data_IF_819209721118
#
_entry.id   IF_819209721118
#
_cell.length_a   1.000
_cell.length_b   1.000
_cell.length_c   1.000
_cell.angle_alpha   90.00
_cell.angle_beta   90.00
_cell.angle_gamma   90.00
#
_symmetry.space_group_name_H-M   'P 1'
#
loop_
_entity.id
_entity.type
_entity.pdbx_description
1 polymer ?
#
# COMPACT_ATOMS: atom_id res chain seq x y z
N UNK A 1 18.80 -12.04 9.02
CA UNK A 1 18.71 -13.52 10.12
C UNK A 1 17.83 -14.24 9.52
N UNK A 2 17.79 -15.62 9.55
CA UNK A 2 16.46 -16.47 8.71
C UNK A 2 15.03 -16.09 9.12
N UNK A 3 14.43 -16.00 8.53
CA UNK A 3 12.50 -15.64 8.68
C UNK A 3 11.86 -16.69 8.35
N UNK A 4 11.01 -16.86 8.99
CA UNK A 4 10.30 -17.82 8.37
C UNK A 4 8.25 -17.64 8.21
N UNK A 5 7.71 -17.68 7.14
CA UNK A 5 6.18 -17.21 7.55
C UNK A 5 5.30 -18.75 8.04
N UNK A 6 4.83 -17.97 8.58
CA UNK A 6 3.51 -18.97 9.09
C UNK A 6 2.10 -18.59 9.20
N UNK A 7 1.36 -19.27 8.85
CA UNK A 7 -0.53 -18.96 8.70
C UNK A 7 -0.71 -19.55 9.71
N UNK A 8 -2.17 -18.72 10.69
CA UNK A 8 -2.16 -19.45 12.24
C UNK A 8 -3.77 -18.65 12.36
N UNK A 9 -4.03 -20.19 11.98
CA UNK A 9 -5.74 -20.72 12.17
C UNK A 9 -6.28 -21.17 13.07
N UNK A 10 -7.00 -22.50 12.79
CA UNK A 10 -7.27 -23.71 14.23
C UNK A 10 -6.17 -24.50 13.88
N UNK A 11 -5.07 -24.25 12.92
CA UNK A 11 -3.50 -24.90 13.04
C UNK A 11 -2.78 -24.03 12.46
N UNK A 12 -1.37 -24.00 12.99
CA UNK A 12 -0.23 -23.52 12.25
C UNK A 12 0.43 -24.18 11.28
N UNK A 13 0.39 -23.39 10.52
CA UNK A 13 0.91 -23.94 9.16
C UNK A 13 2.37 -23.23 8.70
N UNK A 14 3.69 -24.08 8.37
CA UNK A 14 5.01 -22.93 8.22
C UNK A 14 4.76 -22.72 6.03
N UNK A 15 4.43 -21.41 5.78
CA UNK A 15 4.15 -21.25 3.93
C UNK A 15 5.26 -21.25 3.29
N UNK A 16 5.13 -21.69 2.18
CA UNK A 16 6.35 -22.40 1.46
C UNK A 16 7.00 -20.87 0.70
N UNK A 17 8.05 -20.24 0.95
CA UNK A 17 8.54 -19.24 0.89
C UNK A 17 9.89 -19.72 -0.12
N UNK A 18 10.46 -19.12 -1.03
CA UNK A 18 11.49 -19.16 -2.28
C UNK A 18 12.94 -18.29 -1.42
N UNK A 19 12.67 -17.60 -0.42
CA UNK A 19 13.54 -17.24 0.23
C UNK A 19 13.47 -17.05 1.78
N UNK A 20 14.49 -17.06 2.74
CA UNK A 20 14.75 -17.13 3.96
C UNK A 20 14.93 -15.74 4.55
N UNK A 21 14.49 -14.42 3.83
CA UNK A 21 15.36 -13.23 4.26
C UNK A 21 13.94 -12.48 3.74
N UNK A 22 13.17 -12.41 4.53
CA UNK A 22 11.82 -12.40 4.12
C UNK A 22 11.44 -10.45 4.83
N UNK A 23 11.27 -9.61 3.65
CA UNK A 23 11.08 -8.20 4.03
C UNK A 23 9.44 -8.35 4.65
N UNK A 24 9.20 -7.04 3.60
CA UNK A 24 7.83 -6.44 3.57
C UNK A 24 6.86 -7.37 3.78
N UNK A 25 5.44 -7.87 4.06
CA UNK A 25 4.71 -8.77 4.24
C UNK A 25 2.95 -7.96 4.33
N UNK A 26 2.57 -8.79 3.57
CA UNK A 26 1.00 -8.44 3.30
C UNK A 26 0.11 -9.44 2.99
N UNK A 27 -0.71 -10.00 3.87
CA UNK A 27 -2.15 -10.98 3.20
C UNK A 27 -2.53 -10.21 2.41
N UNK A 28 -2.68 -11.29 0.98
CA UNK A 28 -3.42 -10.62 0.44
C UNK A 28 -5.08 -10.92 -0.34
N UNK A 29 -5.60 -11.13 1.44
CA UNK A 29 -7.14 -11.68 1.29
C UNK A 29 -7.97 -12.67 0.76
N UNK A 30 -7.16 -12.70 -0.68
CA UNK A 30 -7.63 -13.90 -1.60
C UNK A 30 -6.65 -15.08 -1.45
N UNK A 31 -7.15 -16.30 -1.54
CA UNK A 31 -6.48 -17.77 -1.04
C UNK A 31 -5.48 -18.09 0.06
N UNK A 32 -5.86 -17.41 0.98
CA UNK A 32 -4.86 -17.54 1.65
C UNK A 32 -3.21 -17.61 1.75
N UNK A 33 -3.14 -16.73 0.66
CA UNK A 33 -1.76 -16.49 0.31
C UNK A 33 -1.47 -14.97 1.03
N UNK A 34 0.27 -14.97 0.96
CA UNK A 34 0.95 -13.97 1.36
C UNK A 34 1.99 -13.35 -0.02
N UNK A 35 1.77 -11.92 0.21
CA UNK A 35 2.73 -11.56 -0.59
C UNK A 35 4.12 -10.86 0.34
N UNK A 36 5.32 -11.70 0.04
CA UNK A 36 6.17 -10.63 0.86
C UNK A 36 7.28 -10.55 -0.17
N UNK A 37 8.42 -9.61 0.76
CA UNK A 37 9.84 -9.64 -0.52
C UNK A 37 10.85 -10.64 0.40
N UNK A 38 11.56 -10.63 -0.42
CA UNK A 38 13.10 -11.16 -0.27
C UNK A 38 14.02 -9.83 0.02
N UNK A 39 14.51 -9.20 0.82
CA UNK A 39 15.01 -8.06 1.29
C UNK A 39 16.16 -8.76 0.78
N UNK A 40 17.07 -9.74 1.01
CA UNK A 40 18.53 -9.84 0.04
C UNK A 40 18.45 -9.32 -1.57
N UNK A 41 17.38 -9.84 -2.70
CA UNK A 41 17.08 -9.36 -3.53
C UNK A 41 15.98 -8.35 -4.23
N UNK A 42 15.76 -7.21 -2.93
CA UNK A 42 14.34 -6.36 -3.30
C UNK A 42 12.92 -6.97 -4.39
N UNK A 43 12.97 -8.37 -4.58
CA UNK A 43 11.90 -8.68 -5.47
C UNK A 43 10.70 -9.03 -4.21
N UNK A 44 9.71 -9.49 -5.14
CA UNK A 44 8.37 -9.67 -4.70
C UNK A 44 7.84 -11.33 -5.12
N UNK A 45 7.10 -12.04 -3.90
CA UNK A 45 6.62 -13.44 -4.14
C UNK A 45 5.34 -13.48 -3.38
N UNK A 46 4.60 -14.45 -4.00
CA UNK A 46 3.81 -14.88 -3.03
C UNK A 46 3.73 -16.14 -2.33
N UNK A 47 3.45 -16.87 -1.65
CA UNK A 47 3.27 -17.98 -0.77
C UNK A 47 3.03 -19.14 -2.39
N UNK A 48 3.45 -20.21 -2.12
CA UNK A 48 3.26 -21.14 -3.09
C UNK A 48 3.44 -21.13 -4.62
N UNK A 49 4.46 -19.96 -4.74
CA UNK A 49 5.08 -19.30 -5.80
C UNK A 49 6.05 -19.34 -6.20
N UNK A 50 6.75 -19.73 -7.42
CA UNK A 50 8.17 -18.82 -6.90
C UNK A 50 8.40 -18.01 -8.53
N UNK A 51 7.63 -17.54 -9.20
CA UNK A 51 7.20 -16.41 -9.74
C UNK A 51 7.03 -15.24 -9.27
N UNK A 52 8.31 -14.58 -9.60
CA UNK A 52 8.53 -13.06 -9.06
C UNK A 52 7.48 -12.35 -9.38
N UNK A 53 6.77 -11.40 -8.82
CA UNK A 53 5.90 -10.08 -8.97
C UNK A 53 6.75 -8.83 -9.54
N UNK A 54 6.65 -8.69 -10.74
CA UNK A 54 7.43 -7.56 -11.29
C UNK A 54 6.63 -6.93 -12.14
N UNK A 55 6.45 -5.33 -12.44
CA UNK A 55 6.03 -4.73 -13.41
C UNK A 55 7.60 -5.11 -14.55
N UNK A 56 7.61 -5.48 -15.77
CA UNK A 56 8.28 -5.40 -17.18
C UNK A 56 9.68 -4.81 -17.07
N UNK A 57 10.34 -5.67 -16.38
CA UNK A 57 11.53 -6.30 -15.53
C UNK A 57 12.20 -4.13 -14.85
N UNK A 58 11.22 -3.36 -14.53
CA UNK A 58 11.49 -2.55 -14.03
C UNK A 58 11.02 -2.82 -12.55
N UNK A 59 12.14 -2.23 -11.64
CA UNK A 59 12.23 -2.24 -10.28
C UNK A 59 11.21 -1.20 -9.44
N UNK A 60 10.64 -1.62 -8.80
CA UNK A 60 9.90 -0.83 -8.09
C UNK A 60 9.82 -1.33 -6.80
N UNK A 61 8.67 -0.90 -5.88
CA UNK A 61 8.37 -1.03 -4.31
C UNK A 61 7.28 -1.53 -4.21
N UNK A 62 6.56 -2.47 -3.83
CA UNK A 62 5.22 -2.89 -3.76
C UNK A 62 4.73 -2.17 -2.20
N UNK A 63 3.56 -1.23 -2.46
CA UNK A 63 3.05 -0.24 -1.55
C UNK A 63 2.03 -0.84 -0.77
N UNK A 64 0.95 -1.75 -1.84
CA UNK A 64 -0.22 -2.09 -0.86
C UNK A 64 -0.74 -3.42 -2.05
N UNK A 65 -1.67 -4.16 -1.19
CA UNK A 65 -2.82 -4.73 -1.64
C UNK A 65 -4.28 -4.97 -1.39
N UNK A 66 -4.90 -4.14 -2.23
CA UNK A 66 -6.48 -3.77 -1.88
C UNK A 66 -7.23 -5.35 -1.39
N UNK A 67 -8.14 -5.24 -1.07
CA UNK A 67 -9.42 -6.24 -1.37
C UNK A 67 -10.01 -7.07 -2.03
N UNK A 68 -9.35 -6.39 -3.12
CA UNK A 68 -9.91 -6.92 -4.58
C UNK A 68 -9.01 -7.67 -5.26
N UNK A 69 -7.82 -7.58 -4.31
CA UNK A 69 -6.50 -8.69 -5.27
C UNK A 69 -5.92 -7.80 -6.27
N UNK A 70 -6.06 -6.40 -6.20
CA UNK A 70 -5.17 -5.63 -7.26
C UNK A 70 -3.94 -4.75 -6.00
N UNK A 71 -2.71 -5.13 -6.63
CA UNK A 71 -1.42 -4.60 -5.88
C UNK A 71 -0.92 -3.96 -6.56
N UNK A 72 -0.48 -2.67 -5.91
CA UNK A 72 0.06 -1.26 -6.18
C UNK A 72 1.98 -1.14 -6.46
N UNK A 73 2.11 -1.03 -7.19
CA UNK A 73 3.43 -0.59 -7.12
C UNK A 73 3.78 0.71 -7.31
N UNK A 74 5.02 1.14 -6.59
CA UNK A 74 5.77 2.56 -6.38
C UNK A 74 7.24 2.39 -7.34
N UNK A 75 7.19 2.76 -8.84
CA UNK A 75 8.34 2.75 -9.85
C UNK A 75 9.39 4.10 -9.16
N UNK A 76 10.74 3.12 -8.87
CA UNK A 76 12.09 4.87 -8.83
C UNK A 76 12.50 4.45 -7.36
N UNK A 77 12.99 5.27 -7.22
CA UNK A 77 14.10 5.58 -5.82
C UNK A 77 13.13 5.70 -4.46
N UNK A 78 11.80 5.93 -4.31
CA UNK A 78 11.04 6.28 -3.44
C UNK A 78 10.41 7.98 -2.72
N UNK A 79 11.74 8.52 -3.24
CA UNK A 79 11.97 9.99 -3.06
C UNK A 79 11.11 10.66 -4.07
N UNK A 80 10.77 10.76 -5.13
CA UNK A 80 10.10 11.47 -6.42
C UNK A 80 9.02 10.34 -6.86
N UNK A 81 7.95 9.95 -6.29
CA UNK A 81 7.05 9.10 -7.19
C UNK A 81 5.99 9.79 -7.99
N UNK A 82 6.01 9.80 -8.83
CA UNK A 82 4.76 10.63 -9.77
C UNK A 82 3.84 9.63 -10.03
N UNK A 83 4.17 8.29 -10.01
CA UNK A 83 3.09 7.46 -10.75
C UNK A 83 3.21 5.72 -10.36
N UNK A 84 2.12 5.57 -9.75
CA UNK A 84 1.53 4.32 -8.84
C UNK A 84 1.09 3.42 -10.21
N UNK A 85 1.48 2.39 -9.82
CA UNK A 85 1.02 0.88 -10.85
C UNK A 85 -0.26 0.27 -10.30
N UNK A 86 -0.45 -0.79 -11.19
CA UNK A 86 -1.42 -1.38 -9.97
C UNK A 86 -1.75 -2.55 -11.26
N UNK A 87 -2.32 -4.00 -10.84
CA UNK A 87 -2.78 -4.96 -11.67
C UNK A 87 -3.35 -5.43 -10.64
N UNK A 88 -4.25 -6.75 -11.18
CA UNK A 88 -4.96 -7.39 -10.64
C UNK A 88 -3.54 -8.74 -9.85
N UNK A 89 -3.58 -9.44 -9.21
CA UNK A 89 -2.52 -9.89 -8.74
C UNK A 89 -3.07 -11.20 -9.10
N UNK A 90 -3.87 -11.86 -8.97
CA UNK A 90 -4.09 -13.14 -9.29
C UNK A 90 -5.32 -13.60 -10.94
N UNK A 91 -5.07 -12.29 -11.86
CA UNK A 91 -5.52 -12.68 -13.06
C UNK A 91 -4.56 -12.57 -13.94
N UNK A 92 -3.91 -13.47 -14.68
CA UNK A 92 -2.79 -13.64 -15.48
C UNK A 92 -2.87 -12.99 -16.81
N UNK A 93 -3.98 -12.55 -17.35
CA UNK A 93 -4.36 -11.53 -17.98
C UNK A 93 -4.12 -10.07 -17.91
N UNK A 94 -4.28 -9.68 -16.61
CA UNK A 94 -4.28 -8.41 -16.27
C UNK A 94 -2.57 -8.17 -16.22
N UNK A 95 -2.91 -6.30 -17.08
CA UNK A 95 -1.95 -5.94 -17.15
C UNK A 95 -1.28 -4.41 -16.51
N UNK A 96 -0.37 -4.24 -16.45
CA UNK A 96 -0.26 -2.99 -15.70
C UNK A 96 -0.51 -1.93 -16.04
N UNK A 97 -1.74 -1.26 -15.31
CA UNK A 97 -2.39 0.34 -14.98
C UNK A 97 -1.71 1.35 -14.60
N UNK A 98 -1.37 2.77 -14.67
CA UNK A 98 -0.91 3.98 -14.44
C UNK A 98 -1.68 4.56 -13.65
N UNK A 99 -1.36 5.48 -12.25
CA UNK A 99 -2.08 6.72 -12.13
C UNK A 99 -1.35 7.55 -11.67
N UNK A 100 -1.38 8.45 -12.10
CA UNK A 100 -0.41 9.75 -12.02
C UNK A 100 -1.11 10.57 -10.27
N UNK A 101 -0.13 10.92 -9.81
CA UNK A 101 -0.12 11.30 -8.62
C UNK A 101 -0.18 12.75 -8.57
N UNK A 102 0.00 13.95 -9.62
CA UNK A 102 -0.10 15.00 -10.42
C UNK A 102 1.36 15.72 -9.50
N UNK A 103 1.84 15.51 -8.28
CA UNK A 103 2.78 16.04 -7.86
C UNK A 103 3.71 15.00 -7.44
N UNK A 104 4.96 15.03 -7.36
CA UNK A 104 5.56 14.10 -7.16
C UNK A 104 6.12 14.15 -6.00
N UNK A 105 5.83 12.96 -4.91
CA UNK A 105 6.11 12.95 -3.79
C UNK A 105 6.74 11.42 -3.01
N UNK A 106 6.79 11.64 -1.90
CA UNK A 106 7.75 10.35 -1.21
C UNK A 106 6.86 8.96 -1.46
N UNK A 107 7.45 8.38 -1.18
CA UNK A 107 6.50 6.91 -1.03
C UNK A 107 5.85 6.73 0.28
N UNK A 108 6.68 7.54 1.65
CA UNK A 108 5.76 7.60 3.23
C UNK A 108 4.41 8.28 3.18
N UNK A 109 4.53 9.22 1.91
CA UNK A 109 3.12 10.02 2.27
C UNK A 109 2.23 9.76 1.21
N UNK A 110 2.41 8.36 0.49
CA UNK A 110 1.45 7.70 -0.65
C UNK A 110 0.63 6.68 0.79
N UNK A 111 -0.75 6.73 0.65
CA UNK A 111 -1.48 5.78 1.59
C UNK A 111 -2.62 5.16 0.60
N UNK A 112 -2.86 3.88 0.45
CA UNK A 112 -4.20 2.88 -0.07
C UNK A 112 -4.90 2.86 0.30
N UNK A 113 -6.34 2.69 0.46
CA UNK A 113 -7.53 2.44 1.58
C UNK A 113 -7.04 0.56 0.84
N UNK A 114 -8.92 0.19 1.60
CA UNK A 114 -8.71 -1.26 1.30
C UNK A 114 -9.52 -1.43 0.19
N UNK A 115 -9.77 -0.73 -0.67
CA UNK A 115 -10.49 -0.37 -1.92
C UNK A 115 -9.91 0.34 -3.13
N UNK A 116 -8.56 0.53 -3.01
CA UNK A 116 -8.06 0.53 -3.88
C UNK A 116 -7.58 2.25 -4.08
N UNK A 117 -8.05 3.17 -2.72
CA UNK A 117 -8.36 4.57 -3.16
C UNK A 117 -7.18 4.97 -2.27
N UNK A 118 -6.48 5.98 -3.52
CA UNK A 118 -4.92 6.33 -3.41
C UNK A 118 -5.13 7.56 -2.47
N UNK A 119 -4.28 8.36 -1.67
CA UNK A 119 -4.04 9.25 -1.09
C UNK A 119 -2.60 9.86 -0.86
N UNK A 120 -2.60 11.24 -1.22
CA UNK A 120 -1.10 11.73 -1.32
C UNK A 120 -1.33 12.81 0.11
N UNK A 121 -0.85 12.48 1.10
CA UNK A 121 -0.27 13.26 2.18
C UNK A 121 0.88 14.54 2.38
N UNK A 122 0.44 15.20 2.79
CA UNK A 122 1.39 17.00 2.61
C UNK A 122 1.37 17.08 3.96
N UNK A 123 2.11 16.22 4.60
CA UNK A 123 2.35 16.62 6.01
C UNK A 123 2.77 17.96 6.80
N UNK A 124 3.21 19.10 5.85
CA UNK A 124 4.03 20.26 6.02
C UNK A 124 1.93 21.43 6.32
N UNK A 125 1.63 20.93 4.81
CA UNK A 125 0.26 21.69 4.88
C UNK A 125 -0.73 21.07 6.00
N UNK A 126 -0.59 20.09 6.29
CA UNK A 126 -1.69 18.94 7.11
C UNK A 126 -3.10 18.74 6.34
N UNK A 127 -2.64 18.63 5.33
CA UNK A 127 -3.46 18.13 3.85
C UNK A 127 -3.35 16.77 3.63
N UNK A 128 -4.57 15.78 3.20
CA UNK A 128 -4.55 15.24 2.70
C UNK A 128 -5.49 14.74 1.27
N UNK A 129 -4.80 14.93 0.02
CA UNK A 129 -5.22 14.97 -1.54
C UNK A 129 -5.75 13.26 -1.23
N UNK A 130 -7.24 13.27 -1.98
CA UNK A 130 -7.66 12.09 -2.59
C UNK A 130 -7.70 11.87 -3.92
N UNK A 131 -6.35 11.41 -4.48
CA UNK A 131 -6.15 11.14 -6.13
C UNK A 131 -7.16 10.64 -7.00
N UNK A 132 -7.31 11.03 -8.05
CA UNK A 132 -8.40 11.31 -8.80
C UNK A 132 -10.00 11.81 -8.91
N UNK A 133 -9.84 12.47 -7.45
CA UNK A 133 -10.74 13.03 -7.04
C UNK A 133 -10.31 14.63 -6.63
N UNK A 134 -11.32 15.42 -6.61
CA UNK A 134 -11.02 17.32 -6.39
C UNK A 134 -10.95 17.36 -4.50
N UNK A 135 -10.98 15.86 -4.11
CA UNK A 135 -11.20 16.42 -2.42
C UNK A 135 -9.72 16.37 -1.52
N UNK A 136 -9.54 17.32 -0.96
CA UNK A 136 -8.51 17.08 0.01
C UNK A 136 -9.10 17.80 1.66
N UNK A 137 -8.46 16.78 2.31
CA UNK A 137 -9.36 16.85 3.60
C UNK A 137 -7.99 17.70 4.70
N UNK A 138 -8.59 18.43 5.18
CA UNK A 138 -7.47 19.14 6.56
C UNK A 138 -7.54 18.15 7.90
N UNK A 139 -6.64 17.69 8.54
CA UNK A 139 -6.66 17.19 9.75
C UNK A 139 -5.55 17.54 10.95
N UNK A 140 -5.87 17.06 12.04
CA UNK A 140 -4.67 17.38 12.72
C UNK A 140 -4.21 16.21 13.64
N UNK A 141 -2.64 16.20 13.89
CA UNK A 141 -1.33 15.08 14.56
C UNK A 141 -0.47 14.77 13.28
N UNK A 142 -0.28 13.45 13.45
CA UNK A 142 0.29 12.61 12.94
C UNK A 142 -0.24 11.11 11.95
N UNK A 143 -0.12 11.61 10.84
CA UNK A 143 -0.98 10.24 9.71
C UNK A 143 -0.68 9.25 10.13
N UNK A 144 -1.16 8.02 10.60
CA UNK A 144 -0.39 6.63 10.40
C UNK A 144 -1.17 5.75 9.20
N UNK A 145 -2.49 5.94 9.03
CA UNK A 145 -2.68 5.24 7.80
C UNK A 145 -4.31 5.88 7.62
N UNK A 146 -4.66 5.39 6.42
CA UNK A 146 -6.74 5.83 6.03
C UNK A 146 -6.94 4.33 5.69
N UNK A 147 -8.24 4.41 6.22
CA UNK A 147 -9.40 3.37 5.50
C UNK A 147 -10.25 3.93 5.38
N UNK A 148 -11.66 3.04 4.36
CA UNK A 148 -12.64 3.43 4.03
C UNK A 148 -13.13 4.48 3.96
N UNK A 149 -13.39 5.09 5.35
CA UNK A 149 -14.25 5.99 5.90
C UNK A 149 -13.40 7.33 6.34
N UNK A 150 -12.00 7.11 6.30
CA UNK A 150 -11.62 8.05 6.98
C UNK A 150 -9.95 7.59 7.02
N UNK A 151 -9.23 8.13 8.43
CA UNK A 151 -7.92 8.85 8.91
C UNK A 151 -8.16 8.33 10.57
N UNK A 152 -6.66 7.48 10.59
CA UNK A 152 -6.17 7.13 11.91
C UNK A 152 -4.79 8.18 11.87
N UNK A 153 -5.02 9.13 12.72
CA UNK A 153 -3.69 10.19 13.51
C UNK A 153 -3.47 9.66 14.68
N UNK A 154 -2.24 9.89 15.16
CA UNK A 154 -1.42 10.13 16.68
C UNK A 154 -1.43 11.67 16.91
N UNK A 155 -2.70 12.02 17.70
CA UNK A 155 -2.79 13.53 18.02
C UNK A 155 -2.63 13.34 20.17
N UNK A 156 -1.71 14.00 20.97
CA UNK A 156 -1.56 14.34 22.31
C UNK A 156 -1.63 12.73 22.84
N UNK A 157 -0.20 11.93 22.16
CA UNK A 157 0.01 10.32 21.79
C UNK A 157 -0.95 9.18 22.19
N UNK A 158 -2.54 10.04 21.77
CA UNK A 158 -3.90 9.41 21.79
C UNK A 158 -3.68 8.64 19.77
N UNK A 159 -3.95 7.48 19.55
CA UNK A 159 -4.64 7.14 18.48
C UNK A 159 -6.31 7.55 18.50
N UNK A 160 -6.61 8.52 17.16
CA UNK A 160 -7.71 8.96 16.97
C UNK A 160 -8.35 8.79 15.76
N UNK A 161 -9.45 8.03 15.58
CA UNK A 161 -10.18 7.69 14.48
C UNK A 161 -10.91 9.19 13.93
N UNK A 162 -10.52 9.33 12.98
CA UNK A 162 -11.29 10.89 11.91
C UNK A 162 -12.25 10.44 10.68
N UNK A 163 -13.25 10.42 10.83
CA UNK A 163 -14.09 10.25 9.72
C UNK A 163 -13.97 11.43 8.82
N UNK A 164 -13.82 10.84 7.13
CA UNK A 164 -14.00 11.96 6.04
C UNK A 164 -15.13 13.12 6.25
N UNK A 165 -16.53 12.42 6.46
CA UNK A 165 -17.24 13.71 6.58
C UNK A 165 -17.21 14.35 7.84
N UNK A 166 -16.11 14.18 8.87
CA UNK A 166 -16.15 15.33 9.68
C UNK A 166 -14.90 16.22 9.43
N UNK A 167 -14.17 16.19 8.39
CA UNK A 167 -13.12 16.54 8.08
C UNK A 167 -13.88 17.72 7.51
N UNK A 168 -12.66 19.24 7.31
CA UNK A 168 -12.91 20.23 6.63
C UNK A 168 -12.63 19.91 5.05
N UNK A 169 -13.40 20.02 4.10
CA UNK A 169 -13.13 19.84 2.72
C UNK A 169 -12.55 21.10 2.18
N UNK A 170 -11.84 21.46 1.73
CA UNK A 170 -10.29 22.73 1.50
C UNK A 170 -11.41 23.34 -0.10
N UNK A 171 -12.07 22.06 -0.84
CA UNK A 171 -13.13 22.92 -1.78
C UNK A 171 -14.30 23.58 -1.18
N UNK A 172 -14.76 23.58 -0.35
CA UNK A 172 -16.42 24.25 -0.15
C UNK A 172 -16.26 25.35 0.49
N UNK A 173 -15.23 26.27 -0.16
CA UNK A 173 -14.72 27.97 -0.71
C UNK A 173 -15.73 28.14 -1.46
#
# INVERSE_FOLDING_TARGET
GNRELYFVGDEVNKLSTVSNNIGYIKYTGQEDKVLYEDEGSGKYYITGSSKEVMRDKIGGKIIHIDREGNIYMAEGDQREISNIYYRDLFDEKSSWQSIELGLATSIDNIYIDSQGQIYVNDPQGKELEKIGEKNTFKYEGKLMTVYREGILVIKDNLLTKLEFKDLINSEEK
#
